data_IF_782180884431
#
_entry.id   IF_782180884431
#
_cell.length_a   1.000
_cell.length_b   1.000
_cell.length_c   1.000
_cell.angle_alpha   90.00
_cell.angle_beta   90.00
_cell.angle_gamma   90.00
#
_symmetry.space_group_name_H-M   'P 1'
#
loop_
_entity.id
_entity.type
_entity.pdbx_description
1 polymer ?
#
# COMPACT_ATOMS: atom_id res chain seq x y z
N UNK A 1 -25.50 -25.44 39.42
CA UNK A 1 -24.17 -24.88 38.84
C UNK A 1 -24.14 -25.64 37.32
N UNK A 2 -25.40 -26.05 36.97
CA UNK A 2 -25.80 -26.22 35.60
C UNK A 2 -26.74 -25.63 34.46
N UNK A 3 -27.71 -24.79 34.77
CA UNK A 3 -28.34 -24.14 34.36
C UNK A 3 -27.63 -22.48 34.01
N UNK A 4 -26.73 -21.89 34.59
CA UNK A 4 -25.98 -20.59 33.73
C UNK A 4 -24.93 -21.18 32.50
N UNK A 5 -24.28 -22.35 32.61
CA UNK A 5 -23.92 -22.79 31.12
C UNK A 5 -25.02 -23.33 29.61
N UNK A 6 -26.10 -23.26 30.53
CA UNK A 6 -27.55 -23.24 29.20
C UNK A 6 -27.47 -21.96 28.32
N UNK A 7 -27.60 -20.90 29.73
CA UNK A 7 -28.13 -19.74 29.27
C UNK A 7 -27.24 -19.07 28.63
N UNK A 8 -25.98 -19.14 28.84
CA UNK A 8 -24.63 -18.66 28.05
C UNK A 8 -24.42 -18.98 27.17
N UNK A 9 -24.47 -20.36 26.66
CA UNK A 9 -24.85 -21.37 25.13
C UNK A 9 -25.75 -20.64 24.37
N UNK A 10 -26.84 -20.38 24.95
CA UNK A 10 -27.94 -19.86 24.28
C UNK A 10 -27.82 -18.26 23.42
N UNK A 11 -27.03 -17.10 24.49
CA UNK A 11 -26.81 -16.35 24.32
C UNK A 11 -25.60 -15.83 23.15
N UNK A 12 -24.75 -16.77 23.34
CA UNK A 12 -23.50 -17.37 22.23
C UNK A 12 -23.82 -17.68 21.03
N UNK A 13 -25.40 -18.70 21.09
CA UNK A 13 -26.28 -18.76 19.85
C UNK A 13 -26.94 -17.66 19.35
N UNK A 14 -27.86 -17.17 20.03
CA UNK A 14 -28.53 -15.61 19.25
C UNK A 14 -27.56 -14.27 18.56
N UNK A 15 -26.23 -14.40 19.37
CA UNK A 15 -25.51 -13.14 18.91
C UNK A 15 -24.96 -13.77 17.72
N UNK A 16 -24.94 -15.38 17.47
CA UNK A 16 -23.99 -15.50 16.17
C UNK A 16 -25.74 -15.55 14.65
N UNK A 17 -26.53 -15.70 15.23
CA UNK A 17 -27.68 -15.21 14.01
C UNK A 17 -26.93 -13.99 13.22
N UNK A 18 -26.20 -13.58 12.67
CA UNK A 18 -25.72 -12.68 11.12
C UNK A 18 -27.29 -12.28 11.13
N UNK A 19 -27.64 -10.75 11.61
CA UNK A 19 -28.03 -9.84 10.97
C UNK A 19 -27.36 -9.68 9.94
N UNK A 20 -27.29 -10.03 8.33
CA UNK A 20 -27.28 -9.30 7.66
C UNK A 20 -27.56 -7.64 7.36
N UNK A 21 -27.76 -6.89 8.03
CA UNK A 21 -27.57 -5.61 7.81
C UNK A 21 -27.21 -5.62 6.51
N UNK A 22 -28.10 -5.68 5.31
CA UNK A 22 -28.18 -5.31 4.39
C UNK A 22 -27.78 -3.77 3.97
N UNK A 23 -26.64 -3.32 4.54
CA UNK A 23 -26.69 -1.67 3.97
C UNK A 23 -27.33 -1.43 2.80
N UNK A 24 -28.28 -0.82 2.53
CA UNK A 24 -28.96 -0.64 1.45
C UNK A 24 -28.08 0.60 0.76
N UNK A 25 -27.32 0.38 0.24
CA UNK A 25 -26.27 1.54 -0.75
C UNK A 25 -26.82 1.92 -1.53
N UNK A 26 -27.76 3.28 -1.29
CA UNK A 26 -28.50 4.03 -2.13
C UNK A 26 -27.67 4.43 -3.35
N UNK A 27 -27.49 4.12 -4.43
CA UNK A 27 -26.85 4.78 -5.63
C UNK A 27 -27.12 5.91 -6.13
N UNK A 28 -26.76 7.06 -5.90
CA UNK A 28 -27.30 8.48 -6.38
C UNK A 28 -25.89 9.03 -7.04
N UNK A 29 -26.22 8.64 -8.21
CA UNK A 29 -25.10 8.87 -8.70
C UNK A 29 -25.45 9.43 -10.08
N UNK A 30 -25.03 10.41 -10.85
CA UNK A 30 -25.56 11.24 -12.08
C UNK A 30 -24.89 10.37 -13.32
N UNK A 31 -26.29 10.69 -14.08
CA UNK A 31 -25.52 9.81 -15.61
C UNK A 31 -24.31 11.12 -15.76
N UNK A 32 -23.79 9.60 -16.58
CA UNK A 32 -22.16 10.42 -17.43
C UNK A 32 -21.18 10.49 -16.41
N UNK A 33 -21.62 10.50 -15.25
CA UNK A 33 -20.12 10.70 -14.25
C UNK A 33 -19.29 8.84 -14.31
N UNK A 34 -18.24 9.52 -14.37
CA UNK A 34 -16.91 8.40 -14.51
C UNK A 34 -16.73 7.87 -13.07
N UNK A 35 -16.96 6.44 -13.06
CA UNK A 35 -16.96 5.94 -11.48
C UNK A 35 -15.92 4.79 -11.80
N UNK A 36 -15.84 4.08 -10.60
CA UNK A 36 -14.50 3.45 -10.20
C UNK A 36 -16.03 1.93 -8.75
N UNK A 37 -15.78 1.12 -9.28
CA UNK A 37 -16.66 0.13 -8.68
C UNK A 37 -15.25 -0.43 -8.29
N UNK A 38 -15.69 -1.06 -6.75
CA UNK A 38 -14.73 -2.23 -6.13
C UNK A 38 -16.10 -3.54 -5.73
N UNK A 39 -15.71 -4.77 -6.46
CA UNK A 39 -16.76 -5.53 -6.01
C UNK A 39 -16.25 -6.63 -4.66
N UNK A 40 -17.04 -7.15 -4.10
CA UNK A 40 -16.73 -8.34 -2.85
C UNK A 40 -15.75 -9.20 -3.30
N UNK A 41 -15.19 -9.74 -3.98
CA UNK A 41 -14.62 -10.92 -4.80
C UNK A 41 -13.14 -9.80 -5.41
N UNK A 42 -12.91 -8.55 -4.69
CA UNK A 42 -11.45 -7.55 -5.24
C UNK A 42 -11.90 -7.08 -6.44
N UNK A 43 -12.24 -7.59 -7.20
CA UNK A 43 -12.06 -7.10 -8.68
C UNK A 43 -12.52 -5.75 -8.79
N UNK A 44 -11.96 -5.07 -9.53
CA UNK A 44 -12.03 -3.15 -9.74
C UNK A 44 -12.31 -2.94 -10.91
N UNK A 45 -13.77 -2.18 -11.23
CA UNK A 45 -14.05 -1.55 -12.90
C UNK A 45 -14.01 -0.75 -12.67
N UNK A 46 -14.07 0.18 -13.64
CA UNK A 46 -13.79 1.70 -13.86
C UNK A 46 -14.98 1.98 -15.00
N UNK A 47 -15.88 3.24 -14.95
CA UNK A 47 -16.44 2.89 -16.77
C UNK A 47 -17.82 4.16 -16.07
N UNK A 48 -18.58 4.73 -16.91
CA UNK A 48 -19.38 5.81 -17.00
C UNK A 48 -20.73 5.25 -16.62
N UNK A 49 -21.38 6.01 -15.46
CA UNK A 49 -22.75 5.68 -15.08
C UNK A 49 -23.51 5.92 -16.22
N UNK A 50 -24.21 4.76 -17.32
CA UNK A 50 -25.01 5.52 -17.62
C UNK A 50 -26.46 4.76 -16.86
N UNK A 51 -26.90 4.62 -15.97
CA UNK A 51 -28.07 4.20 -15.21
C UNK A 51 -27.44 3.70 -13.84
N UNK A 52 -28.00 4.58 -12.85
CA UNK A 52 -27.66 4.54 -11.81
C UNK A 52 -29.58 3.79 -10.99
N UNK A 53 -29.49 2.92 -9.99
CA UNK A 53 -30.51 2.67 -9.51
C UNK A 53 -30.37 2.06 -8.10
N UNK A 54 -31.37 1.92 -7.17
CA UNK A 54 -31.46 1.69 -5.67
C UNK A 54 -30.50 0.53 -5.57
N UNK A 55 -30.25 -0.54 -6.45
CA UNK A 55 -29.38 -1.22 -5.83
C UNK A 55 -28.79 -1.98 -7.14
N UNK A 56 -28.72 -0.84 -8.25
CA UNK A 56 -28.23 -1.79 -9.42
C UNK A 56 -27.49 -0.02 -10.46
N UNK A 57 -25.84 -0.62 -10.08
CA UNK A 57 -25.51 0.38 -11.69
C UNK A 57 -24.72 -0.30 -12.39
N UNK A 58 -25.51 0.66 -14.13
CA UNK A 58 -24.95 -0.13 -14.97
C UNK A 58 -24.20 0.96 -15.70
N UNK A 59 -22.64 0.31 -15.48
CA UNK A 59 -21.51 1.35 -16.60
C UNK A 59 -21.82 1.17 -18.17
N UNK A 60 -20.44 2.00 -19.20
CA UNK A 60 -19.87 1.73 -20.22
C UNK A 60 -18.93 2.28 -20.34
N UNK A 61 -18.08 1.67 -21.28
CA UNK A 61 -16.72 2.43 -21.75
C UNK A 61 -16.12 1.40 -19.88
N UNK A 62 -16.35 0.38 -19.58
CA UNK A 62 -16.22 -0.08 -18.70
C UNK A 62 -14.27 -0.65 -18.88
N UNK A 63 -13.64 -0.44 -18.02
CA UNK A 63 -11.66 -0.75 -18.05
C UNK A 63 -12.15 -1.62 -16.80
N UNK A 64 -11.77 -3.42 -16.65
CA UNK A 64 -11.59 -4.11 -15.53
C UNK A 64 -10.37 -3.35 -15.47
N UNK A 65 -9.82 -3.65 -14.00
CA UNK A 65 -8.36 -3.80 -13.25
C UNK A 65 -8.12 -5.07 -12.58
N UNK A 66 -6.23 -5.15 -12.65
CA UNK A 66 -5.63 -4.33 -13.07
C UNK A 66 -4.79 -3.92 -14.52
N UNK A 67 -6.11 -5.19 -15.41
CA UNK A 67 -5.57 -5.62 -16.57
C UNK A 67 -5.36 -4.31 -17.59
N UNK A 68 -6.11 -3.50 -17.13
CA UNK A 68 -7.18 -2.32 -17.68
C UNK A 68 -7.62 -2.84 -19.47
N UNK A 69 -8.12 -3.70 -19.14
CA UNK A 69 -9.29 -4.30 -20.20
C UNK A 69 -10.85 -3.58 -20.26
N UNK A 70 -10.78 -3.54 -21.52
CA UNK A 70 -11.64 -2.50 -22.07
C UNK A 70 -13.29 -4.00 -22.26
N UNK A 71 -13.88 -3.79 -21.43
CA UNK A 71 -15.39 -4.38 -21.78
C UNK A 71 -16.26 -4.00 -22.47
N UNK A 72 -16.46 -4.48 -23.36
CA UNK A 72 -17.34 -3.88 -24.59
C UNK A 72 -18.59 -4.28 -24.47
N UNK A 73 -19.61 -2.97 -24.53
CA UNK A 73 -21.29 -3.26 -24.23
C UNK A 73 -21.62 -2.40 -22.82
N UNK A 74 -22.26 -2.56 -22.16
CA UNK A 74 -23.01 -2.30 -21.21
C UNK A 74 -22.80 -3.28 -20.32
N UNK A 75 -21.75 -2.77 -18.81
CA UNK A 75 -22.07 -4.00 -17.66
C UNK A 75 -22.78 -3.32 -16.69
N UNK A 76 -23.62 -4.56 -15.74
CA UNK A 76 -24.35 -3.77 -15.23
C UNK A 76 -24.18 -4.36 -13.34
N UNK A 77 -23.87 -3.91 -12.34
CA UNK A 77 -23.30 -4.06 -11.23
C UNK A 77 -24.39 -4.30 -10.05
N UNK A 78 -24.44 -5.11 -9.34
CA UNK A 78 -25.66 -5.15 -8.29
C UNK A 78 -25.05 -5.03 -6.65
N UNK A 79 -26.12 -4.03 -5.84
CA UNK A 79 -25.61 -3.86 -4.75
C UNK A 79 -24.88 -5.24 -3.82
N UNK A 80 -25.35 -6.56 -3.97
CA UNK A 80 -24.87 -7.46 -2.90
C UNK A 80 -23.83 -7.75 -4.00
N UNK A 81 -22.79 -7.51 -4.89
CA UNK A 81 -21.86 -7.66 -5.54
C UNK A 81 -20.51 -6.59 -5.20
N UNK A 82 -21.14 -5.26 -4.86
CA UNK A 82 -20.41 -3.91 -4.83
C UNK A 82 -20.06 -4.01 -3.30
N UNK A 83 -18.61 -3.81 -3.39
CA UNK A 83 -17.97 -3.44 -1.90
C UNK A 83 -17.74 -1.88 -1.76
N UNK A 84 -17.54 -1.10 -2.74
CA UNK A 84 -16.97 0.27 -3.05
C UNK A 84 -17.75 0.62 -4.20
N UNK A 85 -18.02 1.70 -4.21
CA UNK A 85 -18.08 3.10 -5.37
C UNK A 85 -17.31 4.42 -5.31
N UNK A 86 -16.74 4.88 -6.12
CA UNK A 86 -16.22 5.91 -6.31
C UNK A 86 -16.83 6.94 -7.66
N UNK A 87 -16.28 8.39 -7.80
CA UNK A 87 -16.35 9.33 -9.10
C UNK A 87 -15.03 9.93 -8.68
N UNK A 88 -14.74 9.30 -10.23
CA UNK A 88 -13.67 10.36 -11.02
C UNK A 88 -14.40 11.67 -11.65
N UNK A 89 -14.11 12.52 -10.99
CA UNK A 89 -13.86 13.84 -11.89
C UNK A 89 -13.33 14.34 -13.04
N UNK A 90 -13.99 14.98 -14.05
CA UNK A 90 -13.41 15.20 -14.99
C UNK A 90 -13.02 16.72 -14.81
N UNK A 91 -11.61 16.42 -14.77
CA UNK A 91 -10.57 17.82 -14.60
C UNK A 91 -10.37 18.01 -16.47
N UNK A 92 -11.76 19.51 -16.95
CA UNK A 92 -11.52 20.54 -17.74
C UNK A 92 -12.99 20.93 -17.93
N UNK A 93 -13.03 22.27 -18.07
CA UNK A 93 -13.70 23.41 -18.87
C UNK A 93 -13.42 24.68 -18.64
N UNK A 94 -12.55 25.22 -19.26
CA UNK A 94 -12.30 26.72 -19.13
C UNK A 94 -12.63 27.57 -20.16
N UNK A 95 -13.65 28.27 -20.59
CA UNK A 95 -13.91 29.07 -21.60
C UNK A 95 -15.51 29.45 -22.34
N UNK A 96 -15.67 31.05 -21.24
CA UNK A 96 -16.85 31.36 -21.84
C UNK A 96 -17.81 31.45 -22.60
N UNK A 97 -18.98 31.86 -22.31
CA UNK A 97 -19.46 32.97 -22.09
C UNK A 97 -20.99 33.54 -21.56
N UNK A 98 -21.07 34.46 -21.07
CA UNK A 98 -22.16 35.58 -21.06
C UNK A 98 -23.61 35.68 -20.88
N UNK A 99 -24.01 36.20 -19.52
CA UNK A 99 -25.36 37.00 -19.23
C UNK A 99 -26.83 35.94 -18.89
N UNK A 100 -26.94 36.77 -17.69
CA UNK A 100 -28.12 37.43 -17.43
C UNK A 100 -29.28 36.75 -16.18
N UNK A 101 -29.53 37.37 -15.33
CA UNK A 101 -31.10 37.88 -14.62
C UNK A 101 -31.19 36.43 -13.33
N UNK A 102 -31.33 37.43 -12.33
CA UNK A 102 -31.77 37.20 -10.86
C UNK A 102 -31.83 36.41 -9.85
N UNK A 103 -31.68 36.62 -8.97
CA UNK A 103 -31.83 35.40 -7.70
C UNK A 103 -33.38 35.47 -6.69
N UNK A 104 -33.76 34.93 -5.45
CA UNK A 104 -32.33 34.47 -4.62
C UNK A 104 -33.48 33.06 -4.75
N UNK A 105 -32.75 32.28 -3.02
CA UNK A 105 -31.45 32.20 -1.96
C UNK A 105 -31.27 31.10 -1.99
N UNK A 106 -30.04 30.78 -1.18
CA UNK A 106 -30.05 29.74 0.09
C UNK A 106 -28.24 30.22 0.75
N UNK A 107 -28.11 30.67 1.61
CA UNK A 107 -26.67 30.29 2.85
C UNK A 107 -25.47 29.57 2.16
N UNK A 108 -24.41 29.73 2.60
CA UNK A 108 -23.01 29.41 1.96
C UNK A 108 -22.72 28.39 3.18
N UNK A 109 -22.07 26.98 2.64
CA UNK A 109 -21.51 25.99 3.34
C UNK A 109 -20.17 26.17 2.51
N UNK A 110 -19.31 25.67 3.26
CA UNK A 110 -17.92 26.52 3.09
C UNK A 110 -17.15 25.30 1.91
N UNK A 111 -16.43 25.73 0.64
CA UNK A 111 -15.66 24.81 -0.15
C UNK A 111 -14.54 23.87 0.55
N UNK A 112 -14.70 22.48 0.68
CA UNK A 112 -13.97 21.70 0.59
C UNK A 112 -13.25 21.37 -0.19
N UNK A 113 -11.72 21.57 -0.58
CA UNK A 113 -11.38 20.56 -2.02
C UNK A 113 -11.27 19.79 -1.73
N UNK A 114 -12.16 18.56 -2.67
CA UNK A 114 -11.30 17.76 -2.66
C UNK A 114 -10.65 17.27 -3.96
N UNK A 115 -9.37 16.31 -3.67
CA UNK A 115 -8.73 16.09 -4.63
C UNK A 115 -9.46 14.79 -5.37
N UNK A 116 -9.14 15.11 -6.76
CA UNK A 116 -9.67 13.85 -7.66
C UNK A 116 -9.01 12.78 -7.48
N UNK A 117 -9.61 11.23 -6.41
CA UNK A 117 -9.02 10.29 -6.43
C UNK A 117 -8.60 9.43 -7.82
N UNK A 118 -7.00 9.07 -7.99
CA UNK A 118 -6.85 8.31 -9.11
C UNK A 118 -6.75 7.01 -9.00
N UNK A 119 -6.96 6.20 -10.17
CA UNK A 119 -6.79 4.48 -10.25
C UNK A 119 -5.66 4.32 -10.11
N UNK A 120 -5.68 2.99 -9.49
CA UNK A 120 -4.46 2.74 -8.61
C UNK A 120 -2.95 3.16 -9.50
N UNK A 121 -2.13 3.69 -8.79
CA UNK A 121 -0.93 4.58 -9.43
C UNK A 121 0.27 3.82 -9.46
N UNK A 122 0.50 2.54 -9.67
CA UNK A 122 1.66 1.81 -10.37
C UNK A 122 1.47 1.07 -11.28
N UNK A 123 1.98 0.25 -12.06
CA UNK A 123 2.10 -0.20 -13.42
C UNK A 123 0.92 -1.41 -13.60
N UNK A 124 0.59 -1.71 -14.30
CA UNK A 124 -0.21 -2.62 -14.36
C UNK A 124 0.47 -4.15 -13.81
N UNK A 125 1.70 -4.36 -15.05
CA UNK A 125 2.85 -5.53 -14.65
C UNK A 125 3.14 -5.30 -13.18
N UNK A 126 3.35 -4.40 -12.55
CA UNK A 126 3.82 -4.34 -11.33
C UNK A 126 2.88 -4.91 -10.23
N UNK A 127 1.57 -4.23 -10.53
CA UNK A 127 0.67 -4.90 -9.54
C UNK A 127 0.18 -6.43 -9.99
N UNK A 128 0.18 -6.56 -10.73
CA UNK A 128 -0.22 -8.46 -11.30
C UNK A 128 1.16 -8.97 -10.48
N UNK A 129 2.28 -8.98 -10.70
CA UNK A 129 3.72 -9.07 -10.31
C UNK A 129 3.83 -9.29 -9.01
N UNK A 130 3.15 -7.99 -7.81
CA UNK A 130 3.15 -8.14 -6.26
C UNK A 130 1.75 -8.99 -5.85
N UNK A 131 0.73 -9.07 -6.46
CA UNK A 131 -0.64 -9.79 -6.10
C UNK A 131 0.40 -11.48 -6.93
N UNK A 132 0.75 -11.80 -7.88
CA UNK A 132 1.49 -13.33 -7.78
C UNK A 132 2.18 -13.75 -6.87
N UNK A 133 3.00 -13.06 -6.21
CA UNK A 133 4.02 -13.21 -5.17
C UNK A 133 3.51 -13.53 -4.29
N UNK A 134 2.40 -12.71 -3.63
CA UNK A 134 0.87 -13.12 -2.35
C UNK A 134 0.44 -14.42 -2.68
N UNK A 135 0.52 -15.27 -4.13
CA UNK A 135 0.55 -16.57 -3.82
C UNK A 135 1.81 -17.86 -4.44
N UNK A 136 2.46 -17.02 -4.73
CA UNK A 136 3.38 -17.90 -5.19
C UNK A 136 4.63 -17.70 -4.25
N UNK A 137 4.46 -17.76 -2.50
CA UNK A 137 5.23 -17.57 -2.05
C UNK A 137 6.18 -18.87 -1.28
N UNK A 138 6.89 -18.95 -0.78
CA UNK A 138 7.88 -20.04 -0.37
C UNK A 138 7.96 -20.10 1.11
N UNK A 139 7.12 -21.06 1.65
CA UNK A 139 6.93 -21.56 3.19
C UNK A 139 7.74 -22.57 3.49
N UNK A 140 8.73 -22.23 4.63
CA UNK A 140 9.77 -23.08 4.95
C UNK A 140 9.33 -23.14 6.49
N UNK A 141 9.13 -24.62 7.35
CA UNK A 141 8.38 -24.94 8.26
C UNK A 141 9.75 -25.85 9.05
N UNK A 142 11.09 -25.66 8.32
CA UNK A 142 11.95 -26.83 8.24
C UNK A 142 13.33 -25.92 7.84
N UNK A 143 14.48 -25.92 8.59
CA UNK A 143 15.96 -25.19 7.69
C UNK A 143 16.16 -26.56 6.46
N UNK A 144 15.75 -27.03 5.75
CA UNK A 144 16.07 -27.41 4.42
C UNK A 144 16.71 -26.79 2.94
N UNK A 145 16.98 -26.92 2.08
CA UNK A 145 17.81 -26.90 0.84
C UNK A 145 16.90 -25.56 0.43
N UNK A 146 15.55 -25.54 0.87
CA UNK A 146 14.90 -24.26 0.51
C UNK A 146 15.51 -23.07 1.14
N UNK A 147 15.63 -22.99 2.67
CA UNK A 147 16.00 -22.61 3.06
C UNK A 147 17.46 -21.64 2.92
N UNK A 148 18.18 -22.62 2.63
CA UNK A 148 20.05 -22.36 2.08
C UNK A 148 19.82 -21.56 0.42
N UNK A 149 18.80 -21.86 -0.48
CA UNK A 149 18.89 -21.07 -1.56
C UNK A 149 17.85 -19.87 -1.00
N UNK A 150 16.57 -19.28 -0.56
CA UNK A 150 16.28 -18.33 0.63
C UNK A 150 17.12 -17.06 1.25
N UNK A 151 17.95 -17.85 1.92
CA UNK A 151 19.18 -17.03 2.37
C UNK A 151 20.34 -16.75 1.65
N UNK A 152 20.39 -17.64 0.60
CA UNK A 152 21.76 -17.03 -0.45
C UNK A 152 20.96 -16.13 -1.56
N UNK A 153 19.90 -16.16 -1.97
CA UNK A 153 19.18 -15.21 -2.54
C UNK A 153 18.82 -13.76 -1.72
N UNK A 154 18.39 -13.74 -1.37
CA UNK A 154 18.04 -12.34 -0.23
C UNK A 154 19.43 -12.32 0.68
N UNK A 155 20.74 -12.79 0.73
CA UNK A 155 21.87 -12.15 0.98
C UNK A 155 22.67 -10.68 -0.35
N UNK A 156 22.16 -11.35 -1.81
CA UNK A 156 22.42 -10.62 -2.83
C UNK A 156 21.56 -9.52 -3.13
N UNK A 157 20.60 -9.26 -1.95
CA UNK A 157 19.46 -8.32 -1.89
C UNK A 157 19.86 -7.07 -1.98
N UNK A 158 19.50 -6.05 -2.44
CA UNK A 158 20.02 -4.62 -2.11
C UNK A 158 18.75 -4.35 -0.87
N UNK A 159 17.65 -4.41 -1.49
CA UNK A 159 16.34 -3.84 -0.74
C UNK A 159 15.75 -5.17 0.01
N UNK A 160 15.45 -5.68 1.16
CA UNK A 160 14.14 -6.70 1.20
C UNK A 160 13.42 -5.93 2.21
N UNK A 161 12.00 -6.39 2.16
CA UNK A 161 10.77 -5.87 2.95
C UNK A 161 10.83 -6.83 4.27
N UNK A 162 10.92 -7.02 5.51
CA UNK A 162 10.48 -8.01 6.64
C UNK A 162 9.27 -7.70 7.18
N UNK A 163 8.76 -8.36 8.03
CA UNK A 163 7.37 -8.63 8.69
C UNK A 163 7.51 -9.72 9.92
N UNK A 164 7.60 -9.26 11.23
CA UNK A 164 7.01 -10.23 12.14
C UNK A 164 5.87 -10.34 12.45
N UNK A 165 5.48 -11.80 12.33
CA UNK A 165 4.00 -11.97 12.59
C UNK A 165 4.54 -11.80 14.28
N UNK A 166 3.07 -11.19 14.93
CA UNK A 166 3.28 -11.55 16.67
C UNK A 166 4.34 -10.45 17.48
N UNK A 167 4.84 -9.28 16.23
CA UNK A 167 5.95 -8.47 16.75
C UNK A 167 5.24 -7.52 17.44
N UNK A 168 3.93 -7.54 17.27
CA UNK A 168 3.05 -6.30 18.19
C UNK A 168 3.27 -7.00 19.75
N UNK A 169 3.38 -7.77 20.19
CA UNK A 169 4.16 -7.91 21.90
C UNK A 169 5.27 -7.67 21.92
N UNK A 170 6.50 -6.71 21.24
CA UNK A 170 7.76 -6.54 21.02
C UNK A 170 8.59 -7.53 21.78
N UNK A 171 9.06 -7.80 23.38
CA UNK A 171 10.27 -8.48 24.05
C UNK A 171 9.14 -9.17 24.98
N UNK A 172 7.77 -8.82 24.55
CA UNK A 172 7.22 -10.47 25.49
C UNK A 172 6.79 -11.29 24.91
N UNK A 173 6.53 -11.83 23.62
CA UNK A 173 6.57 -13.16 23.02
C UNK A 173 7.39 -13.10 21.61
N UNK A 174 8.11 -14.48 21.04
CA UNK A 174 8.94 -14.47 19.98
C UNK A 174 7.79 -14.22 19.33
N UNK A 175 8.29 -13.83 17.63
CA UNK A 175 8.05 -13.96 16.66
C UNK A 175 7.23 -15.30 16.03
N UNK A 176 6.17 -15.38 15.67
CA UNK A 176 5.54 -16.82 15.04
C UNK A 176 6.14 -17.21 13.60
N UNK A 177 5.90 -15.92 13.28
CA UNK A 177 6.14 -16.32 11.51
C UNK A 177 7.39 -15.00 11.60
N UNK A 178 8.68 -15.26 10.81
CA UNK A 178 9.37 -14.23 9.86
C UNK A 178 8.96 -13.89 8.19
N UNK A 179 7.92 -13.26 7.84
CA UNK A 179 8.10 -12.42 6.47
C UNK A 179 9.10 -12.36 5.66
N UNK A 180 10.19 -12.29 4.78
CA UNK A 180 10.92 -11.78 3.82
C UNK A 180 10.74 -11.48 2.40
N UNK A 181 11.02 -10.41 2.43
CA UNK A 181 10.24 -10.26 0.95
C UNK A 181 11.63 -9.56 -0.21
N UNK A 182 11.75 -10.07 -0.92
CA UNK A 182 13.23 -9.60 -2.10
C UNK A 182 11.85 -8.96 -3.35
N UNK A 183 12.41 -8.36 -4.36
CA UNK A 183 11.54 -7.49 -5.37
C UNK A 183 10.74 -8.73 -5.61
N UNK A 184 11.25 -10.00 -5.86
CA UNK A 184 10.29 -10.78 -6.77
C UNK A 184 9.82 -11.89 -6.10
N UNK A 185 10.35 -12.47 -4.85
CA UNK A 185 9.69 -13.57 -4.32
C UNK A 185 9.44 -13.01 -2.42
N UNK A 186 8.34 -13.44 -1.79
CA UNK A 186 8.15 -13.62 -0.67
C UNK A 186 8.46 -15.13 -0.31
N UNK A 187 9.16 -15.19 1.34
CA UNK A 187 9.94 -16.36 1.85
C UNK A 187 8.94 -16.28 3.27
N UNK A 188 8.52 -17.19 3.93
CA UNK A 188 7.67 -17.18 5.39
C UNK A 188 8.29 -18.19 6.02
N UNK A 189 9.21 -18.06 6.80
CA UNK A 189 10.03 -18.90 7.91
C UNK A 189 8.97 -18.99 9.08
N UNK A 190 8.89 -20.18 9.61
CA UNK A 190 8.30 -20.60 10.42
C UNK A 190 9.36 -21.03 11.65
N UNK A 191 8.96 -19.72 12.57
CA UNK A 191 10.42 -19.97 13.58
C UNK A 191 9.89 -20.53 14.83
N UNK A 192 8.48 -21.09 14.94
CA UNK A 192 7.92 -22.01 15.62
C UNK A 192 8.45 -23.60 15.70
N UNK A 193 8.74 -23.52 14.16
CA UNK A 193 8.76 -25.22 13.60
C UNK A 193 10.05 -25.27 13.77
N UNK A 194 10.89 -23.97 13.39
CA UNK A 194 12.56 -24.11 13.28
C UNK A 194 13.46 -24.97 14.46
N UNK A 195 12.32 -25.00 15.75
CA UNK A 195 12.86 -26.07 16.73
C UNK A 195 14.70 -25.41 17.45
N UNK A 196 15.03 -24.54 17.03
CA UNK A 196 16.43 -24.13 17.59
C UNK A 196 16.11 -23.05 18.71
N UNK A 197 17.02 -23.39 20.00
CA UNK A 197 17.38 -22.68 20.91
C UNK A 197 17.95 -20.90 21.02
N UNK A 198 18.83 -20.78 19.26
CA UNK A 198 18.77 -19.52 18.93
C UNK A 198 18.17 -19.37 17.89
N UNK A 199 18.45 -17.89 17.18
CA UNK A 199 18.40 -17.42 16.18
C UNK A 199 19.02 -17.98 14.95
N UNK A 200 18.37 -17.90 13.90
CA UNK A 200 19.30 -18.37 12.71
C UNK A 200 20.18 -17.54 12.05
N UNK A 201 21.69 -18.40 12.12
CA UNK A 201 22.66 -17.20 11.94
C UNK A 201 23.02 -17.00 10.37
N UNK A 202 22.23 -17.13 9.55
CA UNK A 202 22.22 -16.72 7.99
C UNK A 202 21.33 -15.52 7.93
N UNK A 203 19.78 -15.63 8.59
CA UNK A 203 19.16 -15.22 8.81
C UNK A 203 19.25 -13.43 9.51
N UNK A 204 20.19 -13.87 10.96
CA UNK A 204 20.76 -13.05 11.72
C UNK A 204 21.71 -11.79 10.75
N UNK A 205 22.87 -12.64 10.03
CA UNK A 205 23.48 -11.70 9.24
C UNK A 205 22.93 -10.88 7.86
N UNK A 206 21.78 -11.44 7.19
CA UNK A 206 21.31 -10.68 6.88
C UNK A 206 20.50 -9.34 7.38
N UNK A 207 19.54 -9.81 8.42
CA UNK A 207 18.90 -8.42 9.24
C UNK A 207 19.69 -8.05 9.97
N UNK A 208 21.40 -7.83 10.21
CA UNK A 208 22.26 -7.18 10.60
C UNK A 208 22.74 -6.60 9.61
N UNK A 209 22.81 -6.82 8.15
CA UNK A 209 23.88 -6.40 7.38
C UNK A 209 23.75 -4.56 6.83
N UNK A 210 24.38 -4.28 7.20
CA UNK A 210 24.37 -2.67 6.96
C UNK A 210 24.40 -2.11 5.30
N UNK A 211 24.74 -3.36 4.74
CA UNK A 211 25.01 -3.71 2.63
C UNK A 211 23.10 -4.19 2.64
N UNK A 212 22.22 -4.49 3.19
CA UNK A 212 21.28 -4.97 3.03
C UNK A 212 20.00 -3.73 3.50
N UNK A 213 19.30 -3.64 2.91
CA UNK A 213 18.09 -2.47 3.03
C UNK A 213 16.98 -3.20 3.69
N UNK A 214 16.75 -2.87 5.22
CA UNK A 214 15.55 -3.32 5.52
C UNK A 214 14.15 -2.57 5.35
N UNK A 215 13.07 -2.78 4.36
CA UNK A 215 11.65 -2.39 4.37
C UNK A 215 10.92 -2.55 4.75
N UNK A 216 10.55 -1.60 5.89
CA UNK A 216 9.37 -2.49 7.22
C UNK A 216 8.41 -1.22 6.96
N UNK A 217 7.32 -1.17 7.95
CA UNK A 217 6.04 -0.32 8.50
C UNK A 217 6.05 -0.57 10.06
N UNK A 218 6.11 0.66 10.46
CA UNK A 218 6.49 0.51 11.86
C UNK A 218 7.52 -0.20 12.53
N UNK A 219 8.71 -0.01 13.07
CA UNK A 219 9.70 -0.34 12.95
C UNK A 219 10.02 -1.03 14.48
N UNK A 220 9.21 0.09 15.38
CA UNK A 220 9.82 -0.05 16.80
C UNK A 220 8.84 -1.04 17.54
N UNK A 221 8.06 -2.09 17.21
CA UNK A 221 7.89 -3.25 17.70
C UNK A 221 8.55 -4.52 17.31
N UNK A 222 8.70 -4.35 16.04
CA UNK A 222 9.52 -5.56 15.26
C UNK A 222 10.80 -5.61 16.01
N UNK A 223 11.48 -4.09 16.23
CA UNK A 223 13.27 -4.38 16.67
C UNK A 223 13.26 -4.47 17.79
N UNK A 224 12.03 -4.31 18.37
CA UNK A 224 12.04 -4.64 20.43
C UNK A 224 12.38 -5.73 20.05
N UNK A 225 11.05 -6.66 19.31
CA UNK A 225 11.04 -8.29 19.28
C UNK A 225 12.35 -8.85 19.25
N UNK A 226 13.31 -8.57 17.55
CA UNK A 226 14.30 -9.14 17.44
C UNK A 226 15.37 -9.06 18.75
N UNK A 227 16.02 -7.60 18.64
CA UNK A 227 16.72 -7.89 19.83
C UNK A 227 16.54 -8.53 21.08
N UNK A 228 14.96 -8.27 21.88
CA UNK A 228 14.88 -8.98 22.85
C UNK A 228 14.88 -10.67 23.07
N UNK A 229 13.93 -11.01 22.31
CA UNK A 229 13.44 -12.20 22.00
C UNK A 229 14.40 -12.96 21.49
N UNK A 230 15.19 -12.40 20.13
CA UNK A 230 16.06 -13.05 18.78
C UNK A 230 17.32 -12.69 18.60
N UNK A 231 17.67 -12.16 19.72
CA UNK A 231 19.44 -11.41 19.95
C UNK A 231 19.91 -10.80 18.45
N UNK A 232 18.53 -10.09 17.67
CA UNK A 232 19.23 -9.46 16.22
C UNK A 232 19.08 -7.83 16.35
N UNK A 233 20.20 -7.31 15.92
CA UNK A 233 19.89 -5.95 15.67
C UNK A 233 19.53 -5.81 14.17
N UNK A 234 18.32 -5.57 13.92
CA UNK A 234 18.15 -4.93 12.86
C UNK A 234 18.65 -3.60 12.63
N UNK A 235 19.42 -4.00 11.66
CA UNK A 235 20.13 -2.36 10.90
C UNK A 235 19.48 -2.15 9.60
N UNK A 236 20.49 -0.49 9.16
CA UNK A 236 20.03 -0.48 7.70
C UNK A 236 18.17 0.03 7.82
N UNK A 237 17.49 0.34 8.24
CA UNK A 237 15.88 0.17 8.05
C UNK A 237 15.35 1.15 7.19
N UNK A 238 14.86 1.22 6.31
CA UNK A 238 13.60 2.32 6.02
C UNK A 238 12.45 2.07 6.26
N UNK A 239 11.46 2.91 7.04
CA UNK A 239 10.46 2.53 7.75
C UNK A 239 9.56 3.74 7.10
N UNK A 240 8.37 2.66 6.54
CA UNK A 240 7.72 3.26 5.46
C UNK A 240 6.64 4.31 6.05
N UNK A 241 6.51 4.10 7.69
CA UNK A 241 5.48 5.13 8.63
C UNK A 241 6.58 6.46 8.69
N UNK A 242 7.72 6.15 9.32
CA UNK A 242 8.86 7.49 9.15
C UNK A 242 8.17 8.14 7.68
N UNK A 243 8.51 7.69 6.89
CA UNK A 243 8.53 8.41 5.42
C UNK A 243 7.04 8.70 4.92
N UNK A 244 5.98 8.26 5.37
CA UNK A 244 5.15 8.64 5.44
C UNK A 244 4.28 9.79 6.56
N UNK A 245 5.19 10.19 7.43
CA UNK A 245 5.18 11.46 8.33
C UNK A 245 6.03 12.57 7.72
N UNK A 246 7.36 11.86 7.63
CA UNK A 246 8.03 12.77 6.79
C UNK A 246 7.53 13.90 5.59
N UNK A 247 6.86 12.94 4.67
CA UNK A 247 5.95 13.29 3.25
C UNK A 247 4.78 14.67 3.81
N UNK A 248 3.91 13.87 4.60
CA UNK A 248 2.48 14.79 5.66
C UNK A 248 3.42 15.91 6.15
N UNK A 249 4.24 15.94 6.54
CA UNK A 249 5.19 17.32 7.43
C UNK A 249 5.62 18.27 6.35
N UNK A 250 5.93 17.97 5.24
CA UNK A 250 6.46 18.22 3.73
C UNK A 250 5.56 19.08 3.64
N UNK A 251 4.12 18.64 3.01
CA UNK A 251 2.71 18.58 2.30
C UNK A 251 2.06 20.06 3.18
N UNK A 252 2.06 19.41 4.61
CA UNK A 252 1.40 20.45 5.83
C UNK A 252 2.09 21.35 6.08
N UNK A 253 3.02 21.76 5.86
CA UNK A 253 4.04 21.99 7.34
C UNK A 253 3.97 22.24 8.85
N UNK A 254 2.55 21.45 8.94
CA UNK A 254 2.43 20.93 10.54
C UNK A 254 2.99 19.46 10.81
N UNK A 255 3.29 19.08 12.37
CA UNK A 255 3.35 17.73 12.55
C UNK A 255 2.26 16.65 12.72
N UNK A 256 2.57 15.58 11.81
CA UNK A 256 1.41 14.98 11.66
C UNK A 256 1.07 13.86 12.82
N UNK A 257 -0.13 13.89 13.15
CA UNK A 257 -0.28 13.09 14.50
C UNK A 257 -0.77 11.71 14.65
N UNK A 258 -0.93 10.94 12.86
CA UNK A 258 -1.38 9.94 13.21
C UNK A 258 -0.07 9.30 12.05
N UNK A 259 0.00 7.89 12.49
CA UNK A 259 0.77 6.93 11.65
C UNK A 259 0.07 6.33 11.49
N UNK A 260 -0.31 6.29 9.59
CA UNK A 260 -1.32 5.33 8.70
C UNK A 260 -0.38 4.14 9.11
N UNK A 261 -2.10 3.07 9.08
CA UNK A 261 -1.12 1.41 9.04
C UNK A 261 -1.07 1.41 7.97
N UNK A 262 -0.61 -0.40 7.24
CA UNK A 262 0.09 -0.38 6.00
C UNK A 262 -0.87 -0.51 4.68
N UNK A 263 -2.56 -0.57 5.54
CA UNK A 263 -3.11 -0.67 4.38
C UNK A 263 -3.49 1.13 3.98
N UNK A 264 -3.34 1.84 4.78
CA UNK A 264 -3.89 2.99 4.78
C UNK A 264 -2.90 4.18 4.05
N UNK A 265 -1.27 3.47 4.16
CA UNK A 265 -0.10 3.92 3.31
C UNK A 265 -0.40 3.55 1.87
N UNK A 266 -0.94 2.13 1.80
CA UNK A 266 -0.81 1.79 0.42
C UNK A 266 -2.20 2.09 -0.86
N UNK A 267 -3.12 2.25 0.43
CA UNK A 267 -4.32 3.19 -0.18
C UNK A 267 -3.74 4.67 -0.26
N UNK A 268 -3.39 5.21 0.50
CA UNK A 268 -2.76 6.99 0.32
C UNK A 268 -1.18 7.37 -0.88
N UNK A 269 -0.23 6.16 -0.72
CA UNK A 269 0.67 6.61 -1.77
C UNK A 269 0.49 5.78 -2.96
N UNK A 270 -0.29 4.68 -3.19
CA UNK A 270 -0.23 3.50 -4.62
C UNK A 270 -1.60 3.59 -5.20
N UNK A 271 -2.63 4.62 -4.64
CA UNK A 271 -4.54 3.62 -5.14
C UNK A 271 -4.59 2.34 -4.75
N UNK A 272 -4.19 1.49 -3.73
CA UNK A 272 -4.80 0.31 -3.69
C UNK A 272 -6.05 0.41 -3.09
N UNK A 273 -6.95 -0.78 -3.09
CA UNK A 273 -7.47 -0.88 -2.50
C UNK A 273 -7.64 -0.38 -0.60
N UNK A 274 -8.83 -0.10 0.02
CA UNK A 274 -8.06 0.47 1.17
C UNK A 274 -8.74 -0.63 2.18
N UNK A 275 -9.24 -2.30 1.85
CA UNK A 275 -9.76 -3.63 1.89
C UNK A 275 -8.96 -4.82 1.28
N UNK A 276 -7.78 -4.26 1.04
CA UNK A 276 -6.89 -5.20 0.82
C UNK A 276 -5.54 -6.01 1.69
N UNK A 277 -5.70 -5.84 2.83
CA UNK A 277 -4.78 -6.14 3.81
C UNK A 277 -5.79 -6.17 5.21
N UNK A 278 -7.22 -5.50 5.20
CA UNK A 278 -7.99 -6.07 6.17
C UNK A 278 -7.90 -7.42 7.05
N UNK A 279 -8.29 -8.36 6.16
CA UNK A 279 -8.41 -9.47 6.05
C UNK A 279 -7.34 -10.21 6.92
N UNK A 280 -5.76 -9.63 6.66
CA UNK A 280 -4.75 -10.43 7.09
C UNK A 280 -3.97 -9.53 8.29
N UNK A 281 -4.48 -8.20 8.43
CA UNK A 281 -4.67 -7.22 9.65
C UNK A 281 -5.13 -7.87 10.74
N UNK A 282 -6.46 -8.19 10.73
CA UNK A 282 -7.59 -8.59 11.75
C UNK A 282 -7.67 -10.33 11.83
N UNK A 283 -6.10 -11.23 11.61
CA UNK A 283 -6.09 -11.86 12.30
C UNK A 283 -5.61 -12.36 13.49
N UNK A 284 -5.63 -12.83 14.46
CA UNK A 284 -5.72 -13.08 15.57
C UNK A 284 -4.01 -14.09 16.00
N UNK A 285 -3.88 -13.33 16.78
CA UNK A 285 -2.50 -14.55 17.63
C UNK A 285 -2.56 -15.84 17.64
N UNK A 286 -3.56 -16.62 18.45
CA UNK A 286 -4.13 -17.82 17.97
C UNK A 286 -3.74 -18.39 16.76
N UNK A 287 -4.48 -17.58 15.96
CA UNK A 287 -4.88 -18.73 14.57
C UNK A 287 -3.38 -18.03 13.65
N UNK A 288 -2.47 -17.21 14.27
CA UNK A 288 -0.98 -17.59 13.84
C UNK A 288 -0.42 -18.74 14.32
N UNK A 289 -0.39 -18.75 15.51
CA UNK A 289 -0.09 -20.44 16.22
C UNK A 289 -0.70 -21.56 16.05
N UNK A 290 -1.41 -21.29 15.29
CA UNK A 290 -2.11 -22.77 15.12
C UNK A 290 -1.06 -23.42 13.92
N UNK A 291 -0.99 -24.88 14.67
CA UNK A 291 -0.35 -25.64 13.04
C UNK A 291 -0.89 -26.86 13.05
N UNK A 292 -0.70 -27.29 11.76
CA UNK A 292 0.05 -27.04 10.39
C UNK A 292 -0.70 -25.30 10.27
N UNK A 293 0.27 -24.54 9.74
CA UNK A 293 -0.33 -23.30 9.37
C UNK A 293 -1.40 -23.00 8.22
N UNK A 294 -2.25 -22.82 7.94
CA UNK A 294 -3.60 -22.93 6.80
C UNK A 294 -3.12 -21.71 5.44
N UNK A 295 -3.15 -22.53 4.62
CA UNK A 295 -2.47 -21.68 3.33
C UNK A 295 -3.54 -20.44 3.13
N UNK A 296 -4.57 -20.09 3.62
CA UNK A 296 -5.25 -18.73 3.61
C UNK A 296 -4.03 -17.83 4.90
N UNK A 297 -3.74 -18.48 5.64
CA UNK A 297 -2.89 -17.73 6.41
C UNK A 297 -1.52 -17.21 6.42
N UNK A 298 -0.82 -18.21 4.86
CA UNK A 298 0.41 -18.13 4.28
C UNK A 298 0.15 -17.19 3.16
N UNK A 299 -0.92 -16.79 2.59
CA UNK A 299 -1.58 -15.98 2.11
C UNK A 299 -0.77 -14.30 2.37
N UNK A 300 -2.02 -14.46 3.47
CA UNK A 300 -2.25 -13.19 4.16
C UNK A 300 -1.17 -12.65 4.94
N UNK A 301 0.18 -13.25 5.13
CA UNK A 301 1.64 -13.50 5.63
C UNK A 301 1.98 -12.77 4.55
N UNK A 302 2.00 -13.45 3.35
CA UNK A 302 2.50 -12.66 2.41
C UNK A 302 2.08 -11.51 1.84
N UNK A 303 1.10 -11.41 2.12
CA UNK A 303 0.13 -9.81 1.66
C UNK A 303 0.55 -8.80 2.57
N UNK A 304 1.00 -9.04 3.61
CA UNK A 304 1.40 -7.95 4.61
C UNK A 304 3.30 -7.72 4.36
N UNK A 305 3.82 -8.20 3.69
CA UNK A 305 4.99 -8.04 3.16
C UNK A 305 5.53 -7.56 1.23
N UNK A 306 4.31 -8.10 0.54
CA UNK A 306 4.88 -8.33 -0.71
C UNK A 306 4.58 -6.64 -1.18
N UNK A 307 3.77 -5.53 -0.63
CA UNK A 307 3.50 -4.45 -1.09
C UNK A 307 4.68 -3.38 -0.46
N UNK A 308 5.86 -3.80 0.45
CA UNK A 308 6.42 -2.94 1.22
C UNK A 308 7.29 -1.67 0.27
N UNK A 309 7.86 -3.12 -0.60
CA UNK A 309 8.89 -2.70 -1.29
C UNK A 309 8.61 -1.25 -2.26
N UNK A 310 7.90 -1.48 -3.19
CA UNK A 310 6.91 -0.81 -4.01
C UNK A 310 6.08 0.60 -3.12
N UNK A 311 6.05 0.08 -2.10
CA UNK A 311 5.67 1.47 -1.41
C UNK A 311 6.73 2.59 -0.80
N UNK A 312 7.79 1.62 0.12
CA UNK A 312 9.01 2.50 -0.26
C UNK A 312 9.63 3.14 -1.52
N UNK A 313 9.24 2.47 -2.56
CA UNK A 313 9.97 3.21 -4.13
C UNK A 313 9.02 4.39 -4.34
N UNK A 314 7.60 4.41 -4.23
CA UNK A 314 7.28 5.65 -4.16
C UNK A 314 7.28 6.52 -3.19
N UNK A 315 7.36 6.43 -1.77
CA UNK A 315 7.45 7.54 -1.12
C UNK A 315 8.77 7.95 -1.09
N UNK A 316 10.06 7.13 -0.89
CA UNK A 316 11.45 7.69 -1.74
C UNK A 316 11.46 8.88 -2.63
N UNK A 317 11.17 8.08 -4.20
CA UNK A 317 10.50 9.12 -4.75
C UNK A 317 9.96 10.32 -4.88
N UNK A 318 8.76 10.54 -4.00
CA UNK A 318 8.28 11.33 -2.93
C UNK A 318 9.41 12.77 -1.94
N UNK A 319 10.18 11.91 -1.32
CA UNK A 319 11.00 12.34 -0.68
C UNK A 319 11.90 13.33 -1.30
N UNK A 320 12.75 12.14 -2.22
CA UNK A 320 13.33 13.04 -3.36
C UNK A 320 13.12 13.81 -4.38
N UNK A 321 11.69 14.29 -4.31
CA UNK A 321 11.10 14.71 -5.69
C UNK A 321 11.83 16.28 -6.04
N UNK A 322 12.47 17.24 -5.19
CA UNK A 322 12.97 18.19 -5.45
C UNK A 322 14.43 17.84 -5.76
N UNK A 323 15.35 16.83 -5.54
CA UNK A 323 16.06 16.49 -6.17
C UNK A 323 16.36 15.69 -7.46
N UNK A 324 15.56 15.09 -8.10
CA UNK A 324 15.12 14.59 -9.25
C UNK A 324 14.68 15.77 -10.14
N UNK A 325 14.14 16.75 -9.80
CA UNK A 325 13.35 18.21 -10.41
C UNK A 325 14.88 19.13 -10.77
N UNK A 326 15.98 19.08 -9.46
CA UNK A 326 16.72 19.63 -9.95
C UNK A 326 18.07 18.75 -10.79
N UNK A 327 18.03 17.88 -10.80
CA UNK A 327 18.91 16.96 -11.29
C UNK A 327 17.96 16.55 -13.48
N UNK A 328 16.84 16.67 -13.09
CA UNK A 328 16.18 16.89 -14.95
C UNK A 328 16.24 18.36 -15.17
N UNK A 329 16.20 19.57 -14.65
CA UNK A 329 16.82 21.05 -15.09
C UNK A 329 18.15 20.94 -15.48
N UNK A 330 18.95 20.47 -14.31
CA UNK A 330 20.25 20.49 -15.11
C UNK A 330 21.36 19.75 -15.99
N UNK A 331 20.22 18.53 -16.57
CA UNK A 331 21.01 17.82 -17.11
C UNK A 331 20.27 18.12 -18.64
N UNK A 332 18.97 19.13 -18.51
CA UNK A 332 18.86 19.67 -20.15
C UNK A 332 19.31 20.76 -20.41
N UNK A 333 20.19 21.75 -18.92
CA UNK A 333 20.67 23.03 -19.26
C UNK A 333 21.48 22.90 -20.96
N UNK A 334 22.62 21.77 -21.00
CA UNK A 334 23.33 21.88 -22.24
C UNK A 334 22.37 21.40 -23.65
N UNK A 335 21.53 20.67 -23.34
CA UNK A 335 20.59 20.21 -24.51
C UNK A 335 19.78 21.15 -25.02
N UNK A 336 19.37 22.01 -23.87
CA UNK A 336 18.51 23.43 -24.64
C UNK A 336 19.71 24.73 -25.20
N UNK A 337 20.16 24.47 -24.71
CA UNK A 337 21.77 25.50 -25.13
C UNK A 337 22.01 25.96 -26.12
N UNK A 338 21.96 27.11 -27.43
CA UNK A 338 22.92 27.20 -28.45
C UNK A 338 24.30 26.96 -28.57
N UNK A 339 24.71 26.76 -29.15
CA UNK A 339 26.34 26.40 -29.58
C UNK A 339 27.01 27.69 -28.86
N UNK A 340 26.68 28.99 -29.01
CA UNK A 340 27.68 30.30 -28.66
C UNK A 340 26.98 30.37 -27.10
N UNK A 341 26.39 29.98 -26.48
CA UNK A 341 25.87 29.77 -24.91
C UNK A 341 27.11 28.80 -24.04
N UNK A 342 26.81 27.81 -24.92
CA UNK A 342 27.93 26.67 -24.55
C UNK A 342 29.28 27.14 -24.60
N UNK A 343 29.65 27.32 -25.82
CA UNK A 343 31.32 28.03 -25.87
C UNK A 343 31.37 29.29 -24.83
N UNK A 344 30.74 29.91 -24.66
CA UNK A 344 30.76 31.10 -23.06
C UNK A 344 30.67 30.33 -21.59
N UNK A 345 29.72 28.89 -21.38
CA UNK A 345 30.15 28.74 -20.43
C UNK A 345 31.16 28.52 -20.09
N UNK A 346 32.07 27.53 -21.07
CA UNK A 346 33.50 26.71 -20.93
C UNK A 346 34.38 27.67 -21.08
N UNK A 347 34.12 29.08 -21.33
CA UNK A 347 35.42 29.84 -21.41
C UNK A 347 35.33 30.68 -19.87
N UNK A 348 34.28 30.41 -18.73
CA UNK A 348 33.96 31.33 -17.54
C UNK A 348 34.69 30.20 -16.44
N UNK A 349 35.84 30.35 -16.48
CA UNK A 349 35.99 29.10 -14.77
C UNK A 349 35.12 28.94 -13.44
N UNK A 350 34.32 29.81 -13.53
CA UNK A 350 33.38 30.23 -12.16
C UNK A 350 32.35 28.90 -12.67
N UNK A 351 32.36 28.49 -11.47
CA UNK A 351 31.58 27.13 -11.15
C UNK A 351 29.94 27.25 -10.54
N UNK A 352 29.53 28.25 -11.08
CA UNK A 352 28.29 29.07 -10.39
C UNK A 352 27.17 28.20 -10.29
N UNK A 353 26.43 27.69 -9.55
CA UNK A 353 24.98 27.32 -9.42
C UNK A 353 24.10 27.81 -10.02
N UNK A 354 23.42 27.24 -11.22
CA UNK A 354 22.48 27.77 -12.30
C UNK A 354 21.58 28.33 -11.54
N UNK A 355 20.85 29.54 -11.98
CA UNK A 355 19.66 29.93 -11.15
C UNK A 355 18.48 29.10 -11.32
N UNK A 356 18.23 28.02 -12.68
CA UNK A 356 17.33 27.43 -12.73
C UNK A 356 17.22 26.21 -11.87
N UNK A 357 18.05 26.33 -11.17
CA UNK A 357 18.40 24.70 -9.97
C UNK A 357 18.26 25.25 -8.98
N UNK A 358 18.47 26.38 -8.08
CA UNK A 358 18.42 27.07 -7.10
C UNK A 358 17.46 27.33 -6.27
N UNK A 359 16.36 27.14 -7.13
CA UNK A 359 14.91 27.15 -6.37
C UNK A 359 14.29 26.00 -5.95
N UNK A 360 15.01 25.04 -6.21
CA UNK A 360 14.71 23.11 -5.64
C UNK A 360 15.97 23.05 -4.23
N UNK A 361 16.93 23.59 -4.35
CA UNK A 361 17.84 23.95 -2.91
C UNK A 361 18.15 24.29 -1.59
N UNK A 362 16.87 25.07 -2.10
CA UNK A 362 16.09 25.80 -0.42
C UNK A 362 14.75 25.19 -0.27
#
# INVERSE_FOLDING_TARGET
MYILDVYLRIIVHLFNIRYYFVIIMEFNFKIGQRLVIELTNKQIFEGDCKKCAKNRIDLCNVIEYPNKKELKGQLSYYSCEILSVRVLDDVNNDGQQDASLNSPDCETVKNGIHKPHQVIAVKKAEYARLLDMTRSYIYMATVDNRYLDAVQHLSCCENIAVVGIDSSFGRMKNLSLLVVCSWDQVYIFDLLLFRKKTFEPELKNILESDGIKKIVHDSRKLVDCLWHCHKVKLTNIFDTSVAQLMLEKKQTRNMPKVIKNISESLEHYLNFPSKLLEDALEVTTSEWEERPLLNSKKVKAAQLAAFLITLKEKQEKLLLEDFYRATQVFSQLTVNADGFSILKSSNNQEASIPEQIKKYLI
#
